data_IF_770818095367
#
_entry.id   IF_770818095367
#
_cell.length_a   1.000
_cell.length_b   1.000
_cell.length_c   1.000
_cell.angle_alpha   90.00
_cell.angle_beta   90.00
_cell.angle_gamma   90.00
#
_symmetry.space_group_name_H-M   'P 1'
#
loop_
_entity.id
_entity.type
_entity.pdbx_description
1 polymer ?
#
# COMPACT_ATOMS: atom_id res chain seq x y z
N UNK A 1 -6.66 -15.97 -20.91
CA UNK A 1 -6.02 -15.63 -20.39
C UNK A 1 -6.51 -14.38 -19.69
N UNK A 2 -6.79 -13.51 -18.52
CA UNK A 2 -7.33 -12.57 -18.08
C UNK A 2 -6.35 -11.72 -18.08
N UNK A 3 -6.07 -10.53 -18.94
CA UNK A 3 -4.71 -9.67 -18.81
C UNK A 3 -5.04 -8.47 -17.97
N UNK A 4 -4.28 -8.26 -17.11
CA UNK A 4 -3.74 -6.91 -16.06
C UNK A 4 -4.34 -5.83 -16.80
N UNK A 5 -5.39 -5.19 -16.33
CA UNK A 5 -5.90 -3.75 -16.91
C UNK A 5 -5.05 -2.34 -16.37
N UNK A 6 -5.14 -1.91 -17.30
CA UNK A 6 -4.04 -0.58 -16.52
C UNK A 6 -5.48 0.14 -15.98
N UNK A 7 -5.34 0.79 -15.02
CA UNK A 7 -6.24 1.47 -13.89
C UNK A 7 -5.80 3.04 -13.72
N UNK A 8 -6.85 3.88 -13.25
CA UNK A 8 -6.19 5.28 -12.72
C UNK A 8 -6.68 4.82 -10.97
N UNK A 9 -6.15 5.75 -10.29
CA UNK A 9 -6.67 5.54 -8.62
C UNK A 9 -7.48 6.17 -8.37
N UNK A 10 -8.49 6.93 -9.32
CA UNK A 10 -9.82 7.22 -9.41
C UNK A 10 -10.91 6.23 -9.87
N UNK A 11 -10.55 5.27 -10.45
CA UNK A 11 -11.18 4.23 -11.06
C UNK A 11 -10.64 2.72 -10.21
N UNK A 12 -10.32 2.52 -8.82
CA UNK A 12 -10.22 1.90 -8.28
C UNK A 12 -11.23 1.40 -7.01
N UNK A 13 -11.48 0.26 -7.18
CA UNK A 13 -12.73 -0.41 -6.45
C UNK A 13 -12.40 -1.68 -5.27
N UNK A 14 -13.71 -1.90 -4.48
CA UNK A 14 -12.82 -2.89 -4.11
C UNK A 14 -13.54 -4.54 -4.39
N UNK A 15 -14.29 -4.41 -5.41
CA UNK A 15 -14.53 -5.62 -6.47
C UNK A 15 -13.21 -5.44 -7.34
N UNK A 16 -12.58 -4.73 -7.76
CA UNK A 16 -11.63 -4.34 -8.51
C UNK A 16 -10.59 -5.74 -8.47
N UNK A 17 -10.31 -7.01 -9.71
CA UNK A 17 -9.55 -7.79 -9.65
C UNK A 17 -8.13 -7.50 -10.97
N UNK A 18 -7.18 -7.92 -10.69
CA UNK A 18 -6.49 -7.58 -12.28
C UNK A 18 -5.88 -6.13 -12.58
N UNK A 19 -5.70 -5.26 -11.69
CA UNK A 19 -5.54 -4.37 -12.50
C UNK A 19 -3.77 -3.65 -12.00
N UNK A 20 -3.69 -2.88 -13.04
CA UNK A 20 -2.26 -2.37 -12.99
C UNK A 20 -2.39 -1.08 -12.61
N UNK A 21 -1.13 -0.20 -11.76
CA UNK A 21 -1.39 1.06 -11.38
C UNK A 21 -0.32 1.55 -11.27
N UNK A 22 0.28 2.33 -12.62
CA UNK A 22 1.58 3.19 -12.82
C UNK A 22 1.55 4.55 -11.72
N UNK A 23 2.24 4.66 -10.74
CA UNK A 23 2.07 5.78 -10.07
C UNK A 23 3.56 6.37 -9.21
N UNK A 24 3.82 7.78 -9.10
CA UNK A 24 5.13 7.87 -8.33
C UNK A 24 4.94 8.11 -6.82
N UNK A 25 5.99 7.66 -6.42
CA UNK A 25 5.93 7.74 -4.78
C UNK A 25 6.74 8.79 -4.33
N UNK A 26 5.21 9.56 -3.42
CA UNK A 26 5.86 10.79 -2.81
C UNK A 26 6.17 10.45 -1.72
N UNK A 27 5.83 9.93 -1.06
CA UNK A 27 6.58 9.64 0.65
C UNK A 27 6.03 7.72 0.63
N UNK A 28 7.38 7.66 1.57
CA UNK A 28 7.41 6.00 2.05
C UNK A 28 7.64 6.20 3.87
N UNK A 29 7.05 5.61 4.69
CA UNK A 29 7.30 4.82 5.80
C UNK A 29 8.84 4.63 6.48
N UNK A 30 9.15 4.70 7.56
CA UNK A 30 10.13 3.17 8.37
C UNK A 30 9.42 1.79 8.08
N UNK A 31 9.92 1.25 7.30
CA UNK A 31 9.68 -0.24 7.89
C UNK A 31 8.92 -0.41 9.43
N UNK A 32 8.17 -0.99 9.29
CA UNK A 32 7.64 -1.39 10.83
C UNK A 32 7.68 -2.96 10.57
N UNK A 33 8.57 -3.52 11.69
CA UNK A 33 9.06 -4.81 12.23
C UNK A 33 8.79 -5.31 13.33
N UNK A 34 7.57 -6.42 13.49
CA UNK A 34 7.29 -7.12 14.93
C UNK A 34 6.89 -8.61 15.14
N UNK A 35 7.00 -8.88 15.99
CA UNK A 35 6.63 -10.67 16.21
C UNK A 35 5.23 -11.30 16.09
N UNK A 36 5.69 -11.40 14.81
CA UNK A 36 4.00 -12.13 14.72
C UNK A 36 3.55 -12.72 16.37
N UNK A 37 1.91 -12.66 16.55
CA UNK A 37 1.45 -13.72 17.01
C UNK A 37 1.17 -14.66 17.12
N UNK A 38 1.33 -14.70 15.77
CA UNK A 38 0.75 -16.39 15.48
C UNK A 38 1.98 -17.52 15.31
N UNK A 39 3.02 -16.57 15.09
CA UNK A 39 4.42 -17.30 14.65
C UNK A 39 5.21 -16.99 15.61
N UNK A 40 6.68 -17.36 15.86
CA UNK A 40 7.63 -16.70 16.29
C UNK A 40 8.40 -16.59 15.10
N UNK A 41 7.53 -15.70 13.86
CA UNK A 41 8.60 -15.04 13.00
C UNK A 41 8.79 -13.63 12.70
N UNK A 42 9.44 -13.11 12.46
CA UNK A 42 9.02 -11.32 11.97
C UNK A 42 8.72 -11.20 11.03
N UNK A 43 7.50 -10.43 10.89
CA UNK A 43 6.52 -9.55 9.99
C UNK A 43 7.09 -8.25 10.10
N UNK A 44 6.88 -7.52 8.74
CA UNK A 44 7.25 -6.31 8.49
C UNK A 44 5.86 -5.50 7.73
N UNK A 45 5.35 -4.32 7.84
CA UNK A 45 4.64 -3.73 7.37
C UNK A 45 5.63 -2.52 6.91
N UNK A 46 5.76 -2.19 5.16
CA UNK A 46 6.12 -0.40 4.91
C UNK A 46 4.62 -0.02 4.49
N UNK A 47 5.20 1.33 4.55
CA UNK A 47 3.61 2.59 3.94
C UNK A 47 4.16 3.42 2.80
N UNK A 48 3.43 3.35 1.98
CA UNK A 48 3.95 4.16 0.05
C UNK A 48 2.36 5.26 0.19
N UNK A 49 3.31 6.18 -0.10
CA UNK A 49 1.92 7.14 -0.56
C UNK A 49 2.46 7.28 -2.32
N UNK A 50 1.01 7.33 -2.88
CA UNK A 50 1.55 6.65 -4.75
C UNK A 50 0.50 8.09 -5.02
N UNK A 51 1.13 8.46 -5.90
CA UNK A 51 0.27 9.55 -7.00
C UNK A 51 0.67 9.17 -8.51
N UNK A 52 -0.96 8.70 -8.95
CA UNK A 52 -0.98 8.73 -10.10
C UNK A 52 -1.10 10.09 -11.59
N UNK A 53 -1.53 10.97 -10.50
CA UNK A 53 -1.82 12.08 -11.23
C UNK A 53 -2.15 13.26 -10.71
N UNK A 54 -2.27 15.01 -10.86
CA UNK A 54 -2.38 15.89 -9.57
C UNK A 54 -3.25 16.09 -8.96
N UNK A 55 -4.87 15.56 -8.65
CA UNK A 55 -5.33 15.70 -7.55
C UNK A 55 -5.61 13.98 -6.66
N UNK A 56 -5.00 12.70 -7.28
CA UNK A 56 -5.23 11.47 -6.52
C UNK A 56 -4.07 10.48 -6.25
N UNK A 57 -4.48 10.73 -4.59
CA UNK A 57 -3.39 10.19 -4.22
C UNK A 57 -3.85 8.98 -3.17
N UNK A 58 -3.26 7.75 -3.20
CA UNK A 58 -3.84 6.47 -2.33
C UNK A 58 -2.32 6.32 -1.48
N UNK A 59 -2.89 5.35 -0.47
CA UNK A 59 -1.92 4.63 0.46
C UNK A 59 -1.72 3.44 -0.33
N UNK A 60 -0.15 2.94 -0.29
CA UNK A 60 -0.15 1.39 -0.56
C UNK A 60 0.48 0.67 0.59
N UNK A 61 -0.17 -0.53 1.68
CA UNK A 61 0.51 -0.67 2.11
C UNK A 61 1.50 -2.39 1.64
N UNK A 62 2.42 -2.24 2.00
CA UNK A 62 3.38 -4.17 1.69
C UNK A 62 3.47 -4.45 3.18
N UNK A 63 3.07 -5.72 3.20
CA UNK A 63 3.11 -6.76 4.20
C UNK A 63 4.11 -8.06 3.89
N UNK A 64 4.71 -8.25 4.59
CA UNK A 64 5.34 -9.56 4.82
C UNK A 64 6.77 -10.12 5.12
N UNK A 65 7.38 -10.72 5.21
CA UNK A 65 8.65 -10.96 5.94
C UNK A 65 9.51 -9.39 6.10
N UNK A 66 10.50 -9.41 7.62
CA UNK A 66 11.32 -8.69 7.64
C UNK A 66 12.17 -8.27 6.65
N UNK A 67 12.59 -9.60 5.91
CA UNK A 67 13.68 -9.24 4.73
C UNK A 67 12.88 -8.66 3.17
N UNK A 68 12.04 -8.77 2.97
CA UNK A 68 11.16 -8.38 2.09
C UNK A 68 10.72 -7.22 2.18
N UNK A 69 10.60 -6.67 3.01
CA UNK A 69 10.58 -5.30 3.28
C UNK A 69 11.36 -4.42 3.61
N UNK A 70 12.56 -4.55 3.87
CA UNK A 70 13.81 -4.10 4.43
C UNK A 70 14.28 -3.83 2.72
N UNK A 71 14.15 -5.38 2.17
CA UNK A 71 14.44 -5.18 0.52
C UNK A 71 13.94 -4.17 -0.14
N UNK A 72 12.22 -3.78 0.10
CA UNK A 72 11.71 -2.86 -0.95
C UNK A 72 12.08 -1.45 -0.32
N UNK A 73 12.03 -1.28 1.23
CA UNK A 73 12.59 0.15 1.25
C UNK A 73 13.95 0.25 0.81
N UNK A 74 15.05 -0.78 0.20
CA UNK A 74 15.90 -0.26 -0.37
C UNK A 74 16.05 -0.07 -1.62
N UNK A 75 14.87 -0.91 -2.34
CA UNK A 75 14.67 -0.90 -3.96
C UNK A 75 14.20 0.32 -4.17
N UNK A 76 13.07 0.73 -3.53
CA UNK A 76 11.90 1.92 -3.95
C UNK A 76 12.51 3.34 -2.85
N UNK A 77 12.51 4.50 -3.86
CA UNK A 77 13.28 5.21 -3.66
C UNK A 77 11.80 6.34 -3.79
N UNK A 78 12.03 7.71 -2.95
CA UNK A 78 11.38 9.20 -3.26
C UNK A 78 11.39 9.54 -4.63
N UNK A 79 10.04 9.96 -5.22
CA UNK A 79 10.12 10.25 -6.49
C UNK A 79 10.63 8.89 -7.30
N UNK A 80 10.47 7.75 -7.15
CA UNK A 80 10.82 6.62 -8.38
C UNK A 80 8.53 6.32 -8.62
N UNK A 81 8.59 6.40 -10.38
CA UNK A 81 7.41 5.98 -10.37
C UNK A 81 7.10 4.37 -10.92
N UNK A 82 6.29 3.50 -9.97
CA UNK A 82 6.32 2.04 -9.76
C UNK A 82 5.29 1.46 -10.47
N UNK A 83 5.42 0.88 -11.06
CA UNK A 83 3.96 -0.60 -11.36
C UNK A 83 3.85 -0.94 -9.87
N UNK A 84 2.05 -1.51 -9.80
CA UNK A 84 1.62 -1.87 -8.67
C UNK A 84 0.72 -3.18 -9.30
N UNK A 85 1.06 -4.09 -9.34
CA UNK A 85 0.75 -4.91 -10.04
C UNK A 85 -0.67 -6.06 -9.47
N UNK A 86 -1.29 -6.27 -9.40
CA UNK A 86 -2.68 -6.97 -8.76
C UNK A 86 -2.94 -6.46 -7.57
N UNK A 87 -3.10 -5.34 -6.91
CA UNK A 87 -3.34 -4.81 -5.48
C UNK A 87 -4.80 -5.22 -5.28
N UNK A 88 -4.64 -5.45 -3.84
CA UNK A 88 -5.47 -5.30 -2.66
C UNK A 88 -6.13 -4.25 -2.74
N UNK A 89 -7.22 -3.81 -3.28
CA UNK A 89 -7.88 -2.42 -2.86
C UNK A 89 -8.95 -2.36 -1.72
N UNK A 90 -8.51 -1.85 -0.67
CA UNK A 90 -9.47 -1.68 0.69
C UNK A 90 -10.28 -0.35 0.91
N UNK A 91 -11.01 -0.15 1.29
CA UNK A 91 -12.11 1.24 1.28
C UNK A 91 -11.21 1.59 2.69
N UNK A 92 -10.79 2.66 2.84
CA UNK A 92 -10.04 3.61 4.01
C UNK A 92 -11.45 3.66 5.07
N UNK A 93 -11.83 2.78 6.01
CA UNK A 93 -12.85 3.32 6.62
C UNK A 93 -12.69 4.60 7.38
N UNK A 94 -12.87 5.41 7.56
CA UNK A 94 -12.66 6.78 7.71
C UNK A 94 -13.41 6.70 9.63
N UNK A 95 -12.69 5.79 10.43
CA UNK A 95 -13.02 5.84 11.85
C UNK A 95 -13.72 7.61 12.13
N UNK A 96 -14.56 8.00 12.15
CA UNK A 96 -14.85 9.43 13.03
C UNK A 96 -14.20 9.18 13.98
N UNK A 97 -13.44 9.96 14.72
CA UNK A 97 -12.35 9.84 16.16
C UNK A 97 -13.45 10.74 17.03
N UNK A 98 -14.57 11.24 16.61
CA UNK A 98 -15.05 11.75 17.63
C UNK A 98 -16.59 10.70 18.17
N UNK A 99 -16.14 9.91 18.60
CA UNK A 99 -16.83 8.49 19.75
C UNK A 99 -16.29 7.98 20.14
N UNK A 100 -14.65 8.50 20.68
CA UNK A 100 -13.72 7.87 21.44
C UNK A 100 -13.33 8.59 22.67
N UNK A 101 -14.09 10.19 22.85
CA UNK A 101 -14.03 10.38 24.44
C UNK A 101 -14.55 9.93 25.48
N UNK A 102 -15.32 9.13 25.48
CA UNK A 102 -16.46 8.69 26.43
C UNK A 102 -16.05 7.26 26.38
N UNK A 103 -14.51 6.87 27.65
CA UNK A 103 -14.86 5.60 28.51
C UNK A 103 -14.06 5.87 28.86
#
# INVERSE_FOLDING_TARGET
MAGVVHKKIAELNAELQNALITAIILTKTTPNTFLARDSSEFRGVISFTLRDSKRHIINCKVWGTKELVAEYNRKFKIYDVIDVITPSVVPTLVHDKSTLAEQ
#
